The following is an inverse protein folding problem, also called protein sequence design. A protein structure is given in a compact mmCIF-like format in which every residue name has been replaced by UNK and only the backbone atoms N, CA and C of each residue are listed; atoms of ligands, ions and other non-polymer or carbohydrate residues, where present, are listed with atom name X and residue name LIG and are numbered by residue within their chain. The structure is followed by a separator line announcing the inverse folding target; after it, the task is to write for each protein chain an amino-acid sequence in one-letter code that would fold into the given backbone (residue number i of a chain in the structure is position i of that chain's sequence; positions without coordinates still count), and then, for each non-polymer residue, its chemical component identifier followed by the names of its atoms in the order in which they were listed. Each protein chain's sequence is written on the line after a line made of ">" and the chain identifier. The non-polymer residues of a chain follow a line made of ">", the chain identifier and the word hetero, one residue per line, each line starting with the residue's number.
data_IF_107652257006
#
_entry.id   IF_107652257006
#
_cell.length_a   1.000
_cell.length_b   1.000
_cell.length_c   1.000
_cell.angle_alpha   90.00
_cell.angle_beta   90.00
_cell.angle_gamma   90.00
#
_symmetry.space_group_name_H-M   'P 1'
#
loop_
_entity.id
_entity.type
_entity.pdbx_description
1 polymer ?
#
# COMPACT_ATOMS: atom_id res chain seq x y z
N UNK A 1 31.99 -50.28 56.60
CA UNK A 1 32.00 -51.52 55.85
C UNK A 1 30.32 -51.48 55.79
N UNK A 2 29.70 -51.03 54.06
CA UNK A 2 28.44 -51.46 53.37
C UNK A 2 27.64 -50.33 53.53
N UNK A 3 27.74 -49.59 52.40
CA UNK A 3 26.76 -49.65 51.31
C UNK A 3 25.45 -48.58 51.50
N UNK A 4 25.73 -47.42 50.28
CA UNK A 4 24.40 -46.65 50.46
C UNK A 4 24.38 -46.07 49.12
N UNK A 5 23.48 -46.32 48.30
CA UNK A 5 23.39 -46.55 46.69
C UNK A 5 23.12 -44.94 46.85
N UNK A 6 24.17 -44.41 45.36
CA UNK A 6 23.55 -43.28 44.54
C UNK A 6 23.69 -44.07 43.02
N UNK A 7 22.24 -43.46 42.21
CA UNK A 7 21.86 -43.62 41.26
C UNK A 7 21.87 -42.47 40.51
N UNK A 8 22.71 -41.99 39.74
CA UNK A 8 22.87 -41.15 38.74
C UNK A 8 22.39 -42.18 37.47
N UNK A 9 21.41 -41.47 36.98
CA UNK A 9 21.08 -41.88 35.58
C UNK A 9 21.88 -41.06 34.58
N UNK A 10 22.71 -41.85 34.31
CA UNK A 10 23.51 -41.19 32.69
C UNK A 10 22.95 -42.05 31.39
N UNK A 11 22.23 -41.22 30.37
CA UNK A 11 22.41 -41.76 28.82
C UNK A 11 21.03 -41.30 28.51
N UNK A 12 21.27 -39.93 27.85
CA UNK A 12 21.42 -40.36 26.47
C UNK A 12 21.67 -38.89 26.14
N UNK A 13 22.47 -38.50 25.50
CA UNK A 13 23.24 -37.55 25.07
C UNK A 13 24.00 -38.05 23.42
N UNK A 14 22.97 -38.03 22.60
CA UNK A 14 22.96 -38.23 20.81
C UNK A 14 22.13 -37.46 20.68
N UNK A 15 22.02 -36.93 19.54
CA UNK A 15 20.92 -36.27 18.52
C UNK A 15 20.16 -34.83 18.87
N UNK A 16 20.50 -33.85 18.70
CA UNK A 16 19.76 -32.81 18.83
C UNK A 16 20.66 -31.66 18.38
N UNK A 17 21.29 -31.41 17.67
CA UNK A 17 22.32 -30.09 17.34
C UNK A 17 22.17 -30.59 15.74
N UNK A 18 21.39 -30.15 14.65
CA UNK A 18 20.91 -29.87 13.62
C UNK A 18 19.45 -29.47 13.20
N UNK A 19 19.10 -28.50 13.31
CA UNK A 19 17.88 -27.76 13.12
C UNK A 19 17.54 -26.47 13.44
N UNK A 20 18.85 -25.35 13.58
CA UNK A 20 18.11 -24.36 13.96
C UNK A 20 18.70 -23.06 12.71
N UNK A 21 17.98 -23.77 11.24
CA UNK A 21 17.61 -22.81 10.27
C UNK A 21 16.02 -22.65 10.55
N UNK A 22 15.91 -21.55 11.25
CA UNK A 22 14.58 -20.71 11.49
C UNK A 22 14.35 -19.68 9.77
N UNK A 23 14.42 -20.65 8.73
CA UNK A 23 13.76 -19.82 7.51
C UNK A 23 12.48 -19.14 7.77
N UNK A 24 12.56 -18.18 7.89
CA UNK A 24 10.95 -17.82 7.12
C UNK A 24 10.27 -18.81 6.55
N UNK A 25 9.13 -19.70 6.84
CA UNK A 25 8.25 -19.27 6.01
C UNK A 25 7.59 -18.49 5.04
N UNK A 26 7.46 -18.65 4.02
CA UNK A 26 6.74 -17.86 2.97
C UNK A 26 5.61 -17.29 3.86
N UNK A 27 4.87 -16.51 4.40
CA UNK A 27 3.85 -16.45 4.51
C UNK A 27 2.73 -16.65 3.32
N UNK A 28 1.52 -17.20 3.70
CA UNK A 28 0.36 -17.63 2.87
C UNK A 28 -0.13 -16.29 2.14
N UNK A 29 0.54 -15.87 1.37
CA UNK A 29 0.16 -14.56 0.47
C UNK A 29 -1.33 -15.18 -0.33
N UNK A 30 -1.51 -16.68 -0.36
CA UNK A 30 -3.11 -16.47 -0.75
C UNK A 30 -3.76 -15.89 0.59
N UNK A 31 -3.77 -15.85 1.61
CA UNK A 31 -4.31 -15.48 2.42
C UNK A 31 -4.66 -13.76 2.31
N UNK A 32 -4.37 -12.89 1.03
CA UNK A 32 -4.49 -11.57 0.80
C UNK A 32 -5.54 -11.67 0.12
N UNK A 33 -6.31 -12.91 -0.22
CA UNK A 33 -7.40 -12.99 -0.68
C UNK A 33 -8.94 -12.37 -0.04
N UNK A 34 -9.21 -11.33 -0.50
CA UNK A 34 -10.63 -10.12 0.24
C UNK A 34 -11.85 -11.55 0.35
N UNK A 35 -11.36 -13.01 0.73
CA UNK A 35 -12.64 -13.73 0.49
C UNK A 35 -13.49 -13.76 1.61
N UNK A 36 -13.96 -12.82 2.38
CA UNK A 36 -15.13 -12.36 3.41
C UNK A 36 -15.47 -10.93 2.34
N UNK A 37 -15.30 -10.79 1.82
CA UNK A 37 -15.87 -10.03 0.75
C UNK A 37 -16.89 -9.76 -0.71
N UNK A 38 -17.72 -10.01 -0.92
CA UNK A 38 -17.91 -10.60 -2.02
C UNK A 38 -17.92 -9.19 -3.00
N UNK A 39 -16.89 -10.16 -4.15
CA UNK A 39 -16.53 -9.39 -5.39
C UNK A 39 -18.03 -8.48 -6.29
N UNK A 40 -17.89 -7.15 -5.51
CA UNK A 40 -18.63 -6.61 -6.47
C UNK A 40 -18.23 -6.89 -7.71
N UNK A 41 -19.36 -7.08 -8.77
CA UNK A 41 -19.04 -7.28 -10.31
C UNK A 41 -18.24 -6.14 -10.57
N UNK A 42 -17.52 -6.30 -11.20
CA UNK A 42 -16.28 -5.32 -11.92
C UNK A 42 -17.10 -4.82 -13.16
N UNK A 43 -18.26 -4.66 -13.42
CA UNK A 43 -17.79 -4.52 -15.09
C UNK A 43 -16.43 -3.79 -15.38
N UNK A 44 -16.21 -4.77 -16.79
CA UNK A 44 -14.63 -4.57 -17.13
C UNK A 44 -14.56 -3.26 -17.18
N UNK A 45 -13.32 -2.63 -16.70
CA UNK A 45 -12.48 -1.42 -16.61
C UNK A 45 -12.46 -0.80 -18.31
N UNK A 46 -13.14 0.47 -18.42
CA UNK A 46 -12.54 0.38 -19.53
C UNK A 46 -11.93 1.88 -19.70
N UNK A 47 -11.64 2.39 -19.13
CA UNK A 47 -10.73 3.76 -18.93
C UNK A 47 -9.14 3.52 -19.00
N UNK A 48 -8.53 4.53 -19.11
CA UNK A 48 -7.10 4.52 -19.44
C UNK A 48 -6.42 3.61 -17.81
N UNK A 49 -5.42 3.21 -18.04
CA UNK A 49 -4.89 2.64 -17.28
C UNK A 49 -3.38 3.23 -16.59
N UNK A 50 -3.22 3.48 -15.48
CA UNK A 50 -2.39 4.08 -14.68
C UNK A 50 -1.49 3.51 -13.73
N UNK A 51 0.04 2.87 -14.89
CA UNK A 51 0.28 1.69 -13.57
C UNK A 51 1.80 2.61 -12.64
N UNK A 52 1.23 4.22 -13.15
CA UNK A 52 2.36 5.01 -12.57
C UNK A 52 1.51 6.09 -12.60
N UNK A 53 1.69 6.74 -11.14
CA UNK A 53 1.18 8.67 -10.54
C UNK A 53 1.92 9.19 -12.07
N UNK A 54 1.26 10.17 -12.32
CA UNK A 54 1.76 11.22 -13.27
C UNK A 54 1.37 12.85 -12.03
N UNK A 55 1.07 12.62 -10.50
CA UNK A 55 1.80 13.72 -10.02
C UNK A 55 3.12 13.84 -9.49
N UNK A 56 3.90 15.41 -9.70
CA UNK A 56 5.10 14.75 -9.50
C UNK A 56 5.67 15.82 -8.45
N UNK A 57 4.76 15.97 -7.69
CA UNK A 57 4.78 17.03 -6.28
C UNK A 57 3.99 16.47 -5.31
N UNK A 58 3.73 15.15 -5.05
CA UNK A 58 3.17 14.39 -3.65
C UNK A 58 3.94 15.04 -2.46
N UNK A 59 5.36 15.29 -2.61
CA UNK A 59 5.94 15.96 -1.49
C UNK A 59 5.01 17.63 -1.02
N UNK A 60 4.13 17.75 -1.97
CA UNK A 60 3.69 18.98 -1.66
C UNK A 60 2.19 18.46 0.21
N UNK A 61 2.08 17.09 0.16
CA UNK A 61 1.16 16.43 1.51
C UNK A 61 2.38 16.54 2.63
N UNK A 62 3.47 16.59 2.15
CA UNK A 62 4.51 15.96 3.45
C UNK A 62 4.39 16.56 4.41
N UNK A 63 4.40 18.11 4.99
CA UNK A 63 4.20 18.71 5.89
C UNK A 63 2.95 18.55 6.35
N UNK A 64 1.99 18.16 5.85
CA UNK A 64 0.73 18.22 6.90
C UNK A 64 0.27 16.97 7.22
N UNK A 65 0.73 15.25 7.09
CA UNK A 65 0.84 14.22 6.96
C UNK A 65 2.20 13.59 8.16
N UNK A 66 3.06 14.09 7.82
CA UNK A 66 4.60 14.13 8.26
C UNK A 66 3.75 13.43 9.44
N UNK A 67 4.14 11.61 9.88
CA UNK A 67 4.13 11.48 11.37
C UNK A 67 3.00 11.09 12.21
N UNK A 68 1.58 11.33 11.48
CA UNK A 68 0.47 11.04 11.90
C UNK A 68 -0.27 10.02 11.69
N UNK A 69 0.69 9.16 11.65
CA UNK A 69 -0.03 7.93 12.34
C UNK A 69 -1.16 7.16 11.90
N UNK A 70 -1.84 6.56 12.49
CA UNK A 70 -3.18 5.64 11.91
C UNK A 70 -3.41 4.46 10.95
N UNK A 71 -4.34 4.64 10.35
CA UNK A 71 -4.65 4.27 8.99
C UNK A 71 -4.76 4.90 7.83
N UNK A 72 -4.01 4.22 6.44
CA UNK A 72 -3.93 4.93 5.55
C UNK A 72 -4.91 4.65 4.47
N UNK A 73 -5.82 4.97 3.69
CA UNK A 73 -6.47 4.42 2.44
C UNK A 73 -6.57 5.67 1.47
N UNK A 74 -5.68 4.73 0.12
CA UNK A 74 -5.83 5.48 -0.93
C UNK A 74 -5.64 4.57 -2.51
N UNK A 75 -5.96 5.40 -3.20
CA UNK A 75 -6.67 4.76 -4.65
C UNK A 75 -4.58 5.09 -5.42
N UNK A 76 -5.07 4.40 -6.62
CA UNK A 76 -3.78 4.37 -7.44
C UNK A 76 -2.35 3.53 -7.13
N UNK A 77 -1.04 4.08 -7.25
CA UNK A 77 0.05 3.25 -7.36
C UNK A 77 0.99 3.80 -6.52
N UNK A 78 1.93 4.00 -7.34
CA UNK A 78 3.50 4.49 -6.53
C UNK A 78 3.37 5.59 -5.25
N UNK A 79 2.45 6.67 -5.75
CA UNK A 79 2.41 7.59 -4.89
C UNK A 79 2.06 7.25 -3.41
N UNK A 80 1.10 6.28 -3.50
CA UNK A 80 0.71 5.77 -2.12
C UNK A 80 2.21 5.34 -1.13
N UNK A 81 3.23 4.97 -1.85
CA UNK A 81 4.16 4.39 -0.78
C UNK A 81 4.87 5.62 -0.70
N UNK A 82 5.08 6.78 -0.98
CA UNK A 82 5.72 7.66 -0.68
C UNK A 82 4.51 8.46 0.68
N UNK A 83 3.48 8.98 0.35
CA UNK A 83 2.61 8.95 1.44
C UNK A 83 2.61 8.42 2.67
N UNK A 84 2.71 6.82 2.66
CA UNK A 84 2.71 6.04 3.74
C UNK A 84 3.86 6.23 4.16
N UNK A 85 4.78 6.86 3.99
CA UNK A 85 6.05 6.76 4.03
C UNK A 85 6.47 8.17 4.73
N UNK A 86 5.98 9.14 4.62
CA UNK A 86 5.76 10.35 5.39
C UNK A 86 4.21 10.25 6.58
N UNK A 87 3.52 9.29 6.33
CA UNK A 87 2.26 9.39 7.20
C UNK A 87 2.79 8.58 8.69
N UNK A 88 3.58 7.65 8.45
CA UNK A 88 4.53 6.63 9.09
C UNK A 88 2.88 5.94 9.63
N UNK A 89 2.08 5.60 8.75
CA UNK A 89 0.89 4.82 9.25
C UNK A 89 1.02 3.69 9.85
N UNK A 90 0.17 2.76 10.08
CA UNK A 90 0.28 1.27 11.25
C UNK A 90 -0.14 0.27 10.50
N UNK A 91 -1.71 0.63 9.52
CA UNK A 91 -2.34 0.03 8.75
C UNK A 91 -2.57 0.73 6.99
N UNK A 92 -2.75 -0.11 5.83
CA UNK A 92 -2.91 0.44 4.74
C UNK A 92 -3.83 -0.20 4.01
N UNK A 93 -5.05 0.49 3.23
CA UNK A 93 -5.38 -0.13 2.25
C UNK A 93 -5.23 0.71 1.27
N UNK A 94 -4.72 0.15 0.06
CA UNK A 94 -4.90 0.41 -1.18
C UNK A 94 -6.18 -0.45 -2.04
N UNK A 95 -6.99 0.95 -2.86
CA UNK A 95 -8.22 0.69 -3.43
C UNK A 95 -7.82 1.05 -4.80
N UNK A 96 -8.42 0.19 -6.00
CA UNK A 96 -8.80 0.67 -7.22
C UNK A 96 -9.46 -0.40 -7.78
N UNK A 97 -10.14 0.33 -8.86
CA UNK A 97 -11.06 -0.26 -9.47
C UNK A 97 -10.11 -0.87 -11.07
N UNK A 98 -8.91 -0.33 -11.39
CA UNK A 98 -8.28 -0.85 -12.52
C UNK A 98 -7.27 -1.94 -12.03
N UNK A 99 -7.76 -3.04 -12.64
CA UNK A 99 -6.95 -4.40 -11.95
C UNK A 99 -5.47 -4.15 -12.45
N UNK A 100 -4.98 -3.16 -13.45
CA UNK A 100 -3.27 -2.76 -13.98
C UNK A 100 -2.70 -2.43 -12.57
N UNK A 101 -3.52 -1.23 -11.81
CA UNK A 101 -3.17 -0.37 -10.41
C UNK A 101 -2.98 -1.28 -9.65
N UNK A 102 -3.84 -2.49 -9.57
CA UNK A 102 -3.58 -3.49 -8.49
C UNK A 102 -2.66 -4.79 -8.66
N UNK A 103 -2.39 -5.04 -9.82
CA UNK A 103 -1.30 -5.82 -10.69
C UNK A 103 0.18 -4.98 -10.12
N UNK A 104 0.38 -3.97 -10.03
CA UNK A 104 1.34 -3.24 -9.98
C UNK A 104 1.69 -2.89 -8.60
N UNK A 105 0.87 -2.57 -8.02
CA UNK A 105 0.78 -2.82 -6.03
C UNK A 105 1.13 -3.86 -6.09
N UNK A 106 0.88 -5.32 -6.27
CA UNK A 106 1.58 -6.56 -6.06
C UNK A 106 2.23 -6.31 -6.38
N UNK A 107 3.43 -6.11 -7.18
CA UNK A 107 4.92 -5.95 -7.74
C UNK A 107 5.49 -5.75 -6.71
N UNK A 108 5.13 -4.27 -6.65
CA UNK A 108 5.59 -3.05 -5.14
C UNK A 108 6.25 -3.86 -4.03
N UNK A 109 4.43 -4.85 -3.65
CA UNK A 109 4.80 -5.09 -2.25
C UNK A 109 5.93 -6.48 -2.15
N UNK A 110 5.78 -7.37 -3.38
CA UNK A 110 6.63 -8.42 -3.84
C UNK A 110 8.27 -7.79 -3.51
N UNK A 111 8.31 -7.21 -4.26
CA UNK A 111 9.45 -6.00 -4.61
C UNK A 111 10.08 -6.22 -3.33
N UNK A 112 9.22 -4.92 -2.60
CA UNK A 112 9.37 -4.49 -1.24
C UNK A 112 10.35 -5.89 0.06
N UNK A 113 9.09 -7.02 -0.30
CA UNK A 113 9.46 -8.00 0.68
C UNK A 113 10.66 -8.35 0.36
N UNK A 114 11.31 -8.60 -1.11
CA UNK A 114 12.45 -9.38 -1.40
C UNK A 114 13.57 -8.37 -1.10
N UNK A 115 13.64 -7.01 -1.08
CA UNK A 115 14.57 -5.74 -1.12
C UNK A 115 14.91 -5.77 0.41
N UNK A 116 16.36 -5.89 0.63
CA UNK A 116 16.39 -5.30 2.12
C UNK A 116 16.78 -3.58 2.45
N UNK A 117 16.83 -3.02 1.12
CA UNK A 117 16.83 -1.23 0.62
C UNK A 117 16.49 -1.13 -0.37
N UNK A 118 16.26 0.34 -0.35
CA UNK A 118 15.27 1.34 -1.64
C UNK A 118 16.05 0.95 -2.43
N UNK A 119 17.76 0.40 -2.31
CA UNK A 119 18.39 0.28 -4.08
C UNK A 119 18.26 -1.04 -4.20
N UNK A 120 18.09 -2.08 -3.97
CA UNK A 120 17.54 -3.79 -4.51
C UNK A 120 15.89 -3.51 -4.97
N UNK A 121 15.65 -2.76 -4.26
CA UNK A 121 13.66 -2.20 -4.61
C UNK A 121 13.54 -1.93 -6.11
N UNK A 122 14.48 -1.14 -6.20
CA UNK A 122 14.59 -0.07 -7.57
C UNK A 122 15.07 -0.99 -8.89
N UNK A 123 16.13 -1.93 -7.94
CA UNK A 123 17.37 -2.68 -9.29
C UNK A 123 16.35 -3.61 -9.36
N UNK A 124 14.96 -4.39 -8.71
CA UNK A 124 14.18 -5.37 -9.25
C UNK A 124 13.25 -4.60 -10.11
N UNK A 125 12.88 -2.85 -10.31
CA UNK A 125 12.28 -2.76 -11.57
C UNK A 125 13.16 -2.76 -12.38
N UNK A 126 14.99 -2.01 -12.45
CA UNK A 126 15.25 -2.35 -13.48
C UNK A 126 15.19 -3.40 -14.69
N UNK A 127 15.87 -2.86 -15.46
CA UNK A 127 16.08 -4.25 -16.86
C UNK A 127 17.07 -4.98 -16.46
N UNK A 128 18.09 -4.71 -15.85
CA UNK A 128 18.91 -5.50 -15.50
C UNK A 128 18.42 -6.96 -14.35
N UNK A 129 18.03 -6.22 -13.53
CA UNK A 129 16.38 -7.04 -12.59
C UNK A 129 15.50 -7.75 -13.19
N UNK A 130 15.07 -7.74 -14.60
CA UNK A 130 13.83 -8.54 -15.21
C UNK A 130 13.87 -9.96 -14.68
N UNK A 131 14.76 -10.75 -15.13
CA UNK A 131 14.52 -11.94 -15.12
C UNK A 131 14.88 -12.18 -13.19
N UNK A 132 15.39 -11.89 -12.38
CA UNK A 132 15.68 -11.53 -10.82
C UNK A 132 13.50 -11.41 -10.63
N UNK A 133 13.03 -10.46 -10.94
CA UNK A 133 12.03 -9.68 -10.41
C UNK A 133 10.66 -11.05 -11.05
N UNK A 134 10.80 -11.09 -12.33
CA UNK A 134 9.63 -12.30 -12.89
C UNK A 134 9.87 -13.24 -11.65
N UNK A 135 10.77 -13.79 -11.26
CA UNK A 135 11.07 -15.29 -10.16
C UNK A 135 10.38 -14.56 -9.21
N UNK A 136 10.77 -13.63 -8.47
CA UNK A 136 10.17 -13.41 -7.27
C UNK A 136 8.84 -13.14 -8.06
N UNK A 137 8.26 -12.62 -8.83
CA UNK A 137 6.49 -12.70 -9.05
C UNK A 137 6.06 -13.91 -8.92
N UNK A 138 6.88 -14.66 -9.56
CA UNK A 138 6.36 -16.25 -9.98
C UNK A 138 5.96 -17.00 -8.40
N UNK A 139 7.24 -16.76 -7.68
CA UNK A 139 7.10 -17.31 -6.36
C UNK A 139 5.96 -16.64 -5.15
N UNK A 140 5.89 -15.45 -5.62
CA UNK A 140 4.96 -14.96 -4.63
C UNK A 140 3.29 -15.18 -4.93
N UNK A 141 3.38 -15.64 -6.48
CA UNK A 141 1.56 -15.18 -6.78
C UNK A 141 1.86 -16.39 -8.24
N UNK A 142 2.35 -17.12 -8.48
CA UNK A 142 2.34 -17.71 -9.12
C UNK A 142 0.99 -18.74 -8.93
N UNK A 143 0.84 -19.30 -7.79
CA UNK A 143 -1.03 -19.80 -7.75
C UNK A 143 -2.14 -18.82 -7.59
N UNK A 144 -1.48 -17.29 -7.86
CA UNK A 144 -2.81 -16.58 -7.95
C UNK A 144 -3.67 -16.66 -9.35
N UNK A 145 -4.84 -16.40 -8.76
CA UNK A 145 -5.85 -16.61 -9.71
C UNK A 145 -5.90 -16.11 -10.96
N UNK A 146 -5.53 -14.38 -10.33
CA UNK A 146 -5.11 -13.67 -11.95
C UNK A 146 -3.57 -13.80 -12.19
N UNK A 147 -2.85 -14.78 -11.50
CA UNK A 147 -1.40 -14.52 -11.97
C UNK A 147 -1.00 -14.24 -13.55
N UNK A 148 -2.26 -14.62 -14.53
CA UNK A 148 -1.94 -14.69 -16.12
C UNK A 148 -2.22 -12.89 -15.87
N UNK A 149 -3.03 -12.22 -15.66
CA UNK A 149 -3.55 -10.72 -15.61
C UNK A 149 -2.19 -9.97 -15.27
N UNK A 150 -1.91 -10.28 -13.89
CA UNK A 150 -0.56 -10.11 -13.28
C UNK A 150 0.57 -10.08 -14.33
N UNK A 151 0.96 -11.24 -15.07
CA UNK A 151 2.20 -11.76 -15.65
C UNK A 151 1.97 -10.59 -16.93
N UNK A 152 1.17 -10.36 -17.52
CA UNK A 152 0.82 -9.86 -18.52
C UNK A 152 1.12 -7.96 -18.21
N UNK A 153 0.33 -8.15 -17.01
CA UNK A 153 0.85 -6.30 -16.71
C UNK A 153 2.42 -6.06 -16.58
N UNK A 154 2.65 -7.19 -15.97
CA UNK A 154 4.34 -7.45 -15.91
C UNK A 154 5.10 -6.59 -16.78
N UNK A 155 4.86 -7.58 -18.01
CA UNK A 155 5.55 -7.83 -19.56
C UNK A 155 5.61 -6.32 -20.22
N UNK A 156 4.07 -5.43 -19.55
CA UNK A 156 4.22 -4.82 -20.18
C UNK A 156 5.00 -2.68 -19.32
N UNK A 157 4.95 -3.49 -18.43
CA UNK A 157 5.32 -2.51 -17.52
C UNK A 157 6.98 -2.37 -17.16
N UNK A 158 7.39 -3.35 -17.03
CA UNK A 158 8.67 -4.31 -16.71
C UNK A 158 9.62 -4.64 -18.33
N UNK A 159 9.65 -3.96 -19.82
CA UNK A 159 10.42 -4.74 -20.34
C UNK A 159 11.62 -5.56 -20.12
N UNK A 160 11.56 -6.44 -20.86
CA UNK A 160 12.73 -7.32 -20.51
C UNK A 160 14.19 -7.14 -20.89
N UNK A 161 15.43 -6.92 -20.26
CA UNK A 161 17.02 -6.80 -20.21
C UNK A 161 17.41 -6.07 -21.74
N UNK A 162 17.65 -5.28 -22.73
CA UNK A 162 18.53 -5.11 -24.08
C UNK A 162 17.21 -3.88 -23.97
N UNK A 163 16.21 -3.72 -23.49
CA UNK A 163 15.39 -2.77 -24.14
C UNK A 163 14.60 -1.55 -23.38
N UNK A 164 14.51 -0.67 -23.59
CA UNK A 164 14.09 0.62 -22.79
C UNK A 164 13.68 0.48 -21.81
N UNK A 165 13.70 1.49 -20.54
CA UNK A 165 13.53 1.29 -18.98
C UNK A 165 11.78 1.13 -19.22
N UNK A 166 11.30 0.21 -18.20
CA UNK A 166 10.24 0.19 -17.76
C UNK A 166 9.57 1.59 -17.31
N UNK A 167 8.31 1.51 -17.44
CA UNK A 167 7.34 3.11 -16.82
C UNK A 167 7.40 3.46 -15.73
N UNK A 168 7.22 2.02 -14.93
CA UNK A 168 7.41 1.84 -13.64
C UNK A 168 8.90 2.31 -12.88
N UNK A 169 10.24 1.63 -13.70
CA UNK A 169 11.27 2.62 -13.11
C UNK A 169 12.06 3.34 -13.65
N UNK A 170 11.48 3.92 -14.51
CA UNK A 170 11.31 5.76 -15.12
C UNK A 170 11.04 6.63 -13.78
N UNK A 171 9.77 5.81 -13.69
CA UNK A 171 9.14 6.65 -12.77
C UNK A 171 9.35 6.90 -11.35
N UNK A 172 10.72 5.40 -11.62
CA UNK A 172 11.23 5.77 -9.87
C UNK A 172 12.80 6.59 -10.12
N UNK A 173 12.83 6.29 -11.16
CA UNK A 173 14.20 7.39 -11.08
C UNK A 173 13.69 8.63 -11.39
N UNK A 174 12.82 9.51 -11.81
CA UNK A 174 11.92 10.21 -11.96
C UNK A 174 11.81 11.19 -10.67
N UNK A 175 11.47 10.25 -9.59
CA UNK A 175 10.98 10.31 -8.27
C UNK A 175 12.36 10.88 -7.60
N UNK A 176 13.66 9.92 -7.66
CA UNK A 176 14.81 10.10 -6.79
C UNK A 176 15.57 11.76 -7.89
N UNK A 177 15.45 12.21 -8.99
CA UNK A 177 15.46 13.12 -9.48
C UNK A 177 15.28 14.27 -8.96
N UNK A 178 13.73 14.42 -8.58
CA UNK A 178 12.85 15.22 -7.87
C UNK A 178 13.36 15.56 -6.56
N UNK A 179 12.99 14.45 -5.60
CA UNK A 179 14.49 14.26 -3.85
C UNK A 179 15.23 15.02 -4.67
N UNK A 180 16.49 14.95 -5.21
CA UNK A 180 17.76 15.62 -5.21
C UNK A 180 17.61 17.12 -5.45
N UNK A 181 16.50 17.35 -6.50
CA UNK A 181 16.27 18.74 -6.96
C UNK A 181 15.69 19.82 -5.58
N UNK A 182 14.86 19.03 -5.00
CA UNK A 182 14.14 19.72 -4.21
C UNK A 182 14.79 19.54 -2.61
N UNK A 183 15.81 18.53 -2.54
CA UNK A 183 16.32 17.73 -1.15
C UNK A 183 15.27 17.39 -0.10
N UNK A 184 14.31 16.16 -0.89
CA UNK A 184 13.24 15.77 -0.42
C UNK A 184 13.68 14.49 0.49
N UNK A 185 13.23 13.96 1.51
CA UNK A 185 13.44 12.97 2.01
C UNK A 185 11.98 12.05 1.96
N UNK A 186 12.55 10.63 1.02
CA UNK A 186 11.20 9.58 1.01
C UNK A 186 11.62 8.61 0.98
N UNK A 187 10.94 7.51 0.73
CA UNK A 187 11.22 6.02 0.79
C UNK A 187 12.54 5.13 -0.27
N UNK A 188 12.35 5.58 -1.39
CA UNK A 188 13.48 5.95 -2.49
C UNK A 188 14.83 6.32 -1.96
N UNK A 189 14.91 7.07 -0.87
CA UNK A 189 16.32 7.89 -0.37
C UNK A 189 16.21 8.09 0.87
N UNK A 190 15.85 7.68 1.36
CA UNK A 190 15.72 7.63 3.27
C UNK A 190 15.37 5.80 3.99
N UNK A 191 16.46 5.98 4.77
CA UNK A 191 16.57 4.28 5.11
C UNK A 191 15.29 4.00 6.15
N UNK A 192 14.71 5.09 6.86
CA UNK A 192 13.88 4.84 8.21
C UNK A 192 12.54 4.67 7.35
N UNK A 193 11.96 5.47 6.23
CA UNK A 193 11.16 5.36 5.21
C UNK A 193 10.75 4.39 4.85
N UNK A 194 12.01 3.95 4.18
CA UNK A 194 12.03 2.28 3.03
C UNK A 194 11.60 1.34 4.16
N UNK A 195 12.41 1.64 5.90
CA UNK A 195 12.06 0.32 6.56
C UNK A 195 10.80 0.14 6.89
N UNK A 196 10.17 1.49 7.15
CA UNK A 196 8.55 1.27 7.56
C UNK A 196 8.04 0.67 6.78
N UNK A 197 8.10 1.03 5.06
CA UNK A 197 7.36 0.62 4.32
C UNK A 197 7.32 -0.74 4.24
N UNK A 198 8.77 -1.46 4.50
CA UNK A 198 9.15 -2.75 4.85
C UNK A 198 8.89 -4.10 5.55
N UNK A 199 8.75 -3.15 6.40
CA UNK A 199 7.45 -3.51 7.62
C UNK A 199 6.70 -3.68 8.06
N UNK A 200 5.43 -2.88 7.08
CA UNK A 200 4.52 -3.37 7.01
C UNK A 200 4.15 -4.18 5.65
N UNK A 201 4.85 -4.37 4.82
CA UNK A 201 4.98 -5.52 4.01
C UNK A 201 5.14 -6.83 4.40
N UNK A 202 6.22 -6.80 5.30
CA UNK A 202 6.45 -8.10 6.03
C UNK A 202 5.55 -8.70 7.00
N UNK A 203 4.98 -7.72 7.68
CA UNK A 203 3.83 -7.71 8.48
C UNK A 203 2.32 -8.18 8.09
N UNK A 204 2.19 -7.87 6.71
CA UNK A 204 0.94 -7.81 6.12
C UNK A 204 0.07 -6.64 6.36
N UNK A 205 0.47 -5.51 6.83
CA UNK A 205 -0.52 -4.82 6.94
C UNK A 205 -0.43 -3.25 5.97
N UNK A 206 -0.44 -4.08 4.90
CA UNK A 206 -0.64 -3.68 3.39
C UNK A 206 -1.93 -4.53 2.59
N UNK A 207 -3.12 -4.30 2.41
CA UNK A 207 -4.22 -4.73 2.03
C UNK A 207 -4.69 -3.83 0.87
N UNK A 208 -5.02 -4.84 -0.29
CA UNK A 208 -5.24 -4.29 -2.02
C UNK A 208 -6.64 -4.63 -2.13
N UNK A 209 -7.99 -3.61 -1.85
CA UNK A 209 -9.28 -4.05 -2.64
C UNK A 209 -9.23 -3.50 -3.75
N UNK A 210 -10.05 -3.95 -4.44
CA UNK A 210 -10.57 -4.09 -6.16
C UNK A 210 -11.94 -3.53 -5.58
N UNK A 211 -12.61 -2.34 -6.40
CA UNK A 211 -14.01 -2.05 -6.33
C UNK A 211 -13.82 -0.29 -6.94
N UNK A 212 -15.19 0.30 -6.82
CA UNK A 212 -15.24 1.30 -6.79
C UNK A 212 -15.67 1.92 -5.79
N UNK A 213 -14.96 3.33 -5.42
CA UNK A 213 -15.15 4.05 -4.07
C UNK A 213 -16.34 4.46 -3.70
N UNK A 214 -17.21 4.01 -4.40
CA UNK A 214 -18.81 4.40 -4.63
C UNK A 214 -19.50 3.73 -4.02
N UNK A 215 -19.69 2.53 -3.80
CA UNK A 215 -19.91 1.48 -3.24
C UNK A 215 -20.06 0.22 -2.73
N UNK A 216 -18.35 0.21 -2.80
CA UNK A 216 -17.91 -1.39 -1.88
C UNK A 216 -16.49 -1.19 -1.19
N UNK A 217 -15.25 -0.88 -1.58
CA UNK A 217 -14.43 -0.71 -0.66
C UNK A 217 -14.25 0.08 0.47
N UNK A 218 -14.82 1.21 0.62
CA UNK A 218 -14.92 2.45 1.88
C UNK A 218 -16.00 1.71 2.98
N UNK A 219 -16.94 1.02 2.24
CA UNK A 219 -18.10 0.61 3.10
C UNK A 219 -16.99 -0.56 4.01
N UNK A 220 -16.41 -1.40 3.55
CA UNK A 220 -15.89 -2.73 3.52
C UNK A 220 -14.82 -2.46 4.82
N UNK A 221 -13.80 -1.61 4.22
CA UNK A 221 -12.79 -0.94 5.05
C UNK A 221 -13.51 -0.43 6.35
N UNK A 222 -14.51 0.05 6.66
CA UNK A 222 -15.46 0.86 7.60
C UNK A 222 -15.85 -0.42 8.33
N UNK A 223 -16.27 -1.19 8.02
CA UNK A 223 -17.06 -2.39 8.30
C UNK A 223 -15.89 -3.13 9.44
N UNK A 224 -14.56 -3.26 8.64
CA UNK A 224 -13.37 -3.96 9.63
C UNK A 224 -12.85 -3.42 10.21
N UNK A 225 -12.57 -2.14 10.24
CA UNK A 225 -11.98 -1.63 10.72
C UNK A 225 -13.15 -1.05 12.01
N UNK A 226 -14.13 -1.20 12.17
CA UNK A 226 -15.10 -0.89 13.34
C UNK A 226 -15.61 -2.38 14.05
N UNK A 227 -15.54 -4.00 13.22
CA UNK A 227 -15.58 -5.19 13.69
C UNK A 227 -14.65 -5.38 14.35
N UNK A 228 -12.75 -4.81 14.39
CA UNK A 228 -11.37 -4.93 14.75
C UNK A 228 -11.55 -3.96 16.54
N UNK A 229 -12.22 -3.28 16.05
CA UNK A 229 -12.65 -2.94 17.61
C UNK A 229 -13.30 -3.24 18.60
N UNK A 230 -12.74 -3.22 20.01
CA UNK A 230 -13.65 -3.92 21.20
C UNK A 230 -15.38 -3.46 21.24
N UNK A 231 -15.59 -2.78 20.51
CA UNK A 231 -16.91 -1.86 20.05
C UNK A 231 -17.89 -2.83 19.58
N UNK A 232 -17.95 -4.18 19.59
CA UNK A 232 -19.19 -5.56 19.69
C UNK A 232 -19.91 -5.21 20.43
N UNK A 233 -21.07 -4.65 20.56
CA UNK A 233 -21.85 -5.18 21.91
C UNK A 233 -23.21 -6.24 21.06
N UNK A 234 -23.22 -7.25 21.38
CA UNK A 234 -24.52 -7.90 20.59
C UNK A 234 -25.93 -7.41 21.79
N UNK A 235 -26.12 -6.35 21.60
CA UNK A 235 -27.30 -5.68 22.50
C UNK A 235 -28.25 -4.28 21.62
N UNK A 236 -28.96 -4.68 21.50
CA UNK A 236 -30.40 -3.66 21.01
C UNK A 236 -30.76 -2.53 21.94
N UNK A 237 -30.19 -2.12 22.85
CA UNK A 237 -31.16 -1.21 24.06
C UNK A 237 -29.85 -0.04 23.83
N UNK A 238 -28.94 0.40 23.55
CA UNK A 238 -28.17 1.86 23.96
C UNK A 238 -27.14 2.04 22.76
N UNK A 239 -27.53 3.17 22.45
CA UNK A 239 -26.52 4.01 21.77
C UNK A 239 -25.11 4.12 22.16
N UNK A 240 -24.43 3.58 20.63
CA UNK A 240 -22.83 3.11 21.23
C UNK A 240 -22.08 4.37 21.88
N UNK A 241 -21.24 4.23 22.77
CA UNK A 241 -20.06 4.69 22.80
C UNK A 241 -19.68 5.34 21.85
N UNK A 242 -18.53 6.60 21.80
CA UNK A 242 -17.71 7.55 20.30
C UNK A 242 -16.68 6.36 20.66
N UNK A 243 -16.56 5.48 19.87
CA UNK A 243 -15.28 4.89 19.81
C UNK A 243 -14.61 5.27 19.30
N UNK A 244 -14.07 6.29 18.30
CA UNK A 244 -13.03 6.79 17.82
C UNK A 244 -12.17 7.17 18.56
N UNK A 245 -12.06 7.85 19.89
CA UNK A 245 -11.44 8.30 21.13
C UNK A 245 -10.65 6.72 21.24
N UNK A 246 -10.96 5.73 21.38
CA UNK A 246 -10.51 4.63 22.64
C UNK A 246 -9.16 3.86 21.62
N UNK A 247 -9.21 3.89 20.54
CA UNK A 247 -8.33 3.00 19.49
C UNK A 247 -7.80 4.33 18.54
N UNK A 248 -6.31 4.76 18.17
CA UNK A 248 -5.88 5.48 17.03
C UNK A 248 -5.65 4.99 16.22
N UNK A 249 -5.13 3.40 16.46
CA UNK A 249 -4.74 2.35 15.77
C UNK A 249 -6.00 1.74 14.81
N UNK A 250 -6.80 2.33 14.50
CA UNK A 250 -7.98 2.18 14.00
C UNK A 250 -9.10 2.92 12.70
N UNK A 251 -8.38 4.38 13.27
CA UNK A 251 -8.53 6.00 13.12
C UNK A 251 -8.29 5.58 11.29
N UNK A 252 -8.52 6.46 10.26
CA UNK A 252 -8.01 6.32 9.11
C UNK A 252 -7.72 7.48 8.93
N UNK A 253 -6.38 8.40 9.55
CA UNK A 253 -5.56 9.33 9.37
C UNK A 253 -5.11 10.34 7.85
N UNK A 254 -5.44 9.19 7.02
CA UNK A 254 -5.01 9.59 5.75
C UNK A 254 -5.67 9.21 4.71
N UNK A 255 -6.86 10.12 3.96
CA UNK A 255 -7.28 9.04 2.75
C UNK A 255 -7.04 10.04 1.79
N UNK A 256 -6.20 9.54 0.76
CA UNK A 256 -5.89 9.94 -0.62
C UNK A 256 -6.86 9.25 -1.42
N UNK A 257 -6.94 10.32 -2.70
CA UNK A 257 -8.20 10.23 -3.63
C UNK A 257 -7.80 10.66 -4.91
N UNK A 258 -6.48 11.16 -5.11
CA UNK A 258 -5.68 11.49 -6.60
C UNK A 258 -6.57 12.61 -6.82
N UNK A 259 -6.78 12.45 -8.11
CA UNK A 259 -7.99 13.42 -8.70
C UNK A 259 -9.47 12.52 -9.42
N UNK A 260 -9.59 11.47 -8.32
CA UNK A 260 -10.67 10.47 -8.44
C UNK A 260 -11.72 11.54 -8.59
N UNK A 261 -11.91 12.56 -7.67
CA UNK A 261 -13.14 13.49 -7.94
C UNK A 261 -13.27 14.08 -9.09
N UNK A 262 -12.61 14.27 -9.76
CA UNK A 262 -12.54 15.23 -11.17
C UNK A 262 -13.50 14.56 -12.30
N UNK A 263 -13.66 12.98 -11.65
CA UNK A 263 -14.36 12.03 -12.43
C UNK A 263 -15.81 11.58 -11.80
N UNK A 264 -15.59 11.62 -10.70
CA UNK A 264 -17.11 11.14 -9.73
C UNK A 264 -18.22 12.85 -9.55
N UNK A 265 -19.34 12.43 -9.84
CA UNK A 265 -20.24 12.94 -9.33
C UNK A 265 -20.56 13.01 -7.60
N UNK A 266 -20.45 13.97 -6.71
CA UNK A 266 -21.04 13.79 -5.69
C UNK A 266 -22.15 13.60 -5.18
N UNK A 267 -22.51 12.45 -5.42
CA UNK A 267 -23.59 11.34 -5.39
C UNK A 267 -24.48 11.51 -4.01
N UNK A 268 -25.45 10.75 -3.69
CA UNK A 268 -26.02 10.27 -2.70
C UNK A 268 -24.53 9.24 -1.62
N UNK A 269 -24.63 8.32 -3.01
CA UNK A 269 -24.04 7.22 -2.19
C UNK A 269 -22.65 7.46 -2.13
N UNK A 270 -21.67 8.13 -3.09
CA UNK A 270 -20.46 8.47 -2.78
C UNK A 270 -20.23 9.06 -1.55
N UNK A 271 -21.56 10.12 -1.01
CA UNK A 271 -21.11 10.77 0.71
C UNK A 271 -21.23 10.09 1.61
N UNK A 272 -22.28 9.24 1.43
CA UNK A 272 -22.80 7.74 2.71
C UNK A 272 -20.91 6.83 2.56
N UNK A 273 -20.57 6.55 1.51
CA UNK A 273 -19.14 6.01 1.45
C UNK A 273 -18.16 6.72 2.05
N UNK A 274 -17.79 7.93 2.36
CA UNK A 274 -17.35 8.68 3.11
C UNK A 274 -17.36 8.70 4.26
N UNK A 275 -18.67 8.94 4.36
CA UNK A 275 -19.03 9.17 5.97
C UNK A 275 -19.18 8.05 6.78
N UNK A 276 -18.78 6.99 5.57
CA UNK A 276 -19.15 5.48 6.75
C UNK A 276 -17.47 5.53 6.97
N UNK A 277 -16.00 6.19 6.74
CA UNK A 277 -15.26 5.68 7.28
C UNK A 277 -15.05 6.47 8.42
N UNK A 278 -14.28 5.25 9.78
CA UNK A 278 -13.62 6.21 10.76
C UNK A 278 -12.44 6.83 10.89
N UNK A 279 -12.96 8.35 10.50
CA UNK A 279 -12.35 9.81 10.48
C UNK A 279 -12.38 10.18 11.33
N UNK A 280 -11.72 11.24 12.27
CA UNK A 280 -12.14 12.07 13.56
C UNK A 280 -11.05 13.50 12.62
N UNK A 281 -11.28 14.01 13.93
CA UNK A 281 -10.77 15.76 13.60
C UNK A 281 -9.24 16.30 13.27
N UNK A 282 -8.55 14.78 13.36
CA UNK A 282 -6.91 14.96 12.78
C UNK A 282 -6.58 14.10 11.49
N UNK A 283 -8.13 13.67 11.07
CA UNK A 283 -7.61 13.24 9.81
C UNK A 283 -7.74 13.95 8.84
N UNK A 284 -7.13 13.70 7.37
CA UNK A 284 -7.07 14.36 6.60
C UNK A 284 -7.48 14.08 5.32
N UNK A 285 -8.20 14.34 4.11
CA UNK A 285 -8.47 14.18 2.90
C UNK A 285 -7.32 14.93 1.58
N UNK A 286 -6.60 13.92 1.52
CA UNK A 286 -5.57 14.30 -0.05
C UNK A 286 -6.27 14.16 -1.05
N UNK A 287 -6.33 15.16 -2.10
CA UNK A 287 -6.91 14.89 -3.53
C UNK A 287 -5.80 16.37 -4.17
N UNK A 288 -5.85 15.92 -5.34
CA UNK A 288 -5.36 16.70 -6.60
C UNK A 288 -6.92 17.03 -7.58
N UNK A 289 -6.47 17.72 -8.51
CA UNK A 289 -7.24 18.60 -9.37
C UNK A 289 -6.62 18.81 -10.58
N UNK A 290 -6.68 18.55 -11.92
CA UNK A 290 -6.47 18.93 -12.55
C UNK A 290 -7.42 20.29 -13.62
N UNK A 291 -8.84 20.42 -12.86
CA UNK A 291 -9.95 21.16 -13.15
C UNK A 291 -9.69 22.38 -12.30
N UNK A 292 -9.06 22.82 -11.39
CA UNK A 292 -8.71 23.48 -10.38
C UNK A 292 -7.51 24.69 -11.12
N UNK A 293 -6.43 23.60 -11.90
CA UNK A 293 -5.47 24.46 -12.63
C UNK A 293 -5.60 26.15 -12.97
N UNK A 294 -6.95 26.53 -13.05
CA UNK A 294 -7.01 27.63 -13.54
C UNK A 294 -6.93 28.53 -12.49
N UNK A 295 -7.89 28.42 -11.10
CA UNK A 295 -8.18 28.93 -10.20
C UNK A 295 -7.32 28.66 -9.21
N UNK A 296 -6.55 28.05 -9.22
CA UNK A 296 -5.45 27.61 -7.91
C UNK A 296 -4.12 27.24 -8.34
N UNK A 297 -3.11 27.57 -7.55
CA UNK A 297 -1.69 27.48 -7.60
C UNK A 297 -1.41 26.20 -8.27
N UNK A 298 0.20 25.97 -8.92
CA UNK A 298 0.15 24.78 -8.94
C UNK A 298 1.50 24.76 -8.56
N UNK A 299 2.30 23.82 -7.68
CA UNK A 299 3.49 23.95 -7.35
C UNK A 299 4.71 23.76 -8.27
N UNK A 300 5.77 24.68 -8.29
CA UNK A 300 7.12 24.66 -9.16
C UNK A 300 7.35 23.21 -9.07
N UNK A 301 7.04 22.90 -10.57
CA UNK A 301 8.38 21.82 -10.93
C UNK A 301 7.01 20.49 -10.89
N UNK A 302 5.81 21.25 -10.95
CA UNK A 302 4.86 19.74 -11.04
C UNK A 302 4.60 19.89 -12.65
N UNK A 303 4.72 21.09 -13.55
CA UNK A 303 4.43 20.69 -14.89
C UNK A 303 6.50 20.19 -15.42
N UNK A 304 5.50 18.91 -16.44
CA UNK A 304 6.71 18.31 -17.13
C UNK A 304 5.90 18.65 -18.37
N UNK A 305 6.80 18.58 -19.53
CA UNK A 305 6.47 18.69 -21.07
C UNK A 305 5.31 18.13 -21.44
N UNK A 306 4.57 19.31 -22.06
CA UNK A 306 2.68 17.92 -22.26
C UNK A 306 2.04 17.52 -21.47
N UNK A 307 1.91 18.12 -20.28
CA UNK A 307 1.43 17.27 -18.81
C UNK A 307 0.35 18.53 -18.38
N UNK A 308 -0.71 17.96 -17.80
CA UNK A 308 -1.66 18.97 -17.31
C UNK A 308 -1.51 19.06 -15.87
N UNK A 309 -1.28 20.12 -15.45
CA UNK A 309 -0.76 20.04 -13.86
C UNK A 309 -1.58 20.01 -13.06
N UNK A 310 -1.21 19.57 -11.72
CA UNK A 310 -1.98 19.27 -10.46
C UNK A 310 -2.13 20.06 -9.81
N UNK A 311 -3.50 21.09 -8.97
CA UNK A 311 -3.30 21.75 -7.75
C UNK A 311 -3.42 20.42 -6.52
N UNK A 312 -2.53 20.47 -5.72
CA UNK A 312 -2.68 19.76 -4.17
C UNK A 312 -3.65 20.65 -3.42
N UNK A 313 -4.71 19.61 -2.66
CA UNK A 313 -5.42 19.52 -1.71
C UNK A 313 -5.39 18.55 -0.59
N UNK A 314 -5.27 19.51 0.98
CA UNK A 314 -5.46 18.86 2.14
C UNK A 314 -6.72 19.15 2.75
N UNK A 315 -7.57 18.54 3.08
CA UNK A 315 -8.71 19.18 4.12
C UNK A 315 -8.84 18.03 5.33
N UNK A 316 -9.24 18.49 6.51
CA UNK A 316 -9.80 18.20 7.22
C UNK A 316 -11.30 17.46 6.99
#
# INVERSE_FOLDING_TARGET
>A
MRTGYIRIVAGLCVLLCATLSGGCQPGDWNSLHPNSLKPHRSTAFRGPHFPVSNEARIDSFADRINHIGGVYVGVGTDQNLQLIGYARSSRVWLVDIDPVALHVNRMHLAFIAESADAGQFIELWSPAGHARAYAVLARHYGQFPHWTGLRNTFLRVHPAEGRTAGIVYTRLRNLLATARRYNLRMYLNDHDQYAHLRKLVLNQRIHLLEGDVRDGPFYNIARKLKSNSICQTNSIINPLPDCSREYPHNTIRVLYLSNVEDYLENTPAYRRALQSLPMDDDSLVLRTSIRAGELFDVPPGELRSNEIPFHYNAQS
#
